data_IF_438240436694
#
_entry.id   IF_438240436694
#
_cell.length_a   1.000
_cell.length_b   1.000
_cell.length_c   1.000
_cell.angle_alpha   90.00
_cell.angle_beta   90.00
_cell.angle_gamma   90.00
#
_symmetry.space_group_name_H-M   'P 1'
#
loop_
_entity.id
_entity.type
_entity.pdbx_description
1 polymer ?
#
# COMPACT_ATOMS: atom_id res chain seq x y z
N UNK A 1 -28.00 -10.91 -2.98
CA UNK A 1 -26.93 -10.60 -2.73
C UNK A 1 -26.98 -9.14 -3.38
N UNK A 2 -26.19 -8.10 -2.75
CA UNK A 2 -25.97 -6.66 -2.89
C UNK A 2 -24.94 -6.92 -4.13
N UNK A 3 -25.26 -5.63 -4.97
CA UNK A 3 -24.90 -4.94 -6.41
C UNK A 3 -23.49 -4.99 -5.85
N UNK A 4 -22.15 -5.01 -6.96
CA UNK A 4 -20.98 -5.49 -6.95
C UNK A 4 -21.02 -4.34 -8.02
N UNK A 5 -19.88 -2.77 -7.39
CA UNK A 5 -19.83 -2.31 -8.97
C UNK A 5 -18.32 -1.94 -8.73
N UNK A 6 -17.79 -2.51 -9.63
CA UNK A 6 -16.19 -2.46 -9.58
C UNK A 6 -15.95 -1.02 -10.24
N UNK A 7 -14.43 -0.24 -10.08
CA UNK A 7 -14.26 0.96 -10.46
C UNK A 7 -12.48 1.40 -10.39
N UNK A 8 -12.33 1.84 -10.41
CA UNK A 8 -10.42 2.48 -10.62
C UNK A 8 -10.12 1.66 -11.52
N UNK A 9 -10.18 1.48 -12.55
CA UNK A 9 -9.59 1.57 -14.04
C UNK A 9 -8.09 2.04 -14.47
N UNK A 10 -6.80 0.65 -13.97
CA UNK A 10 -6.04 1.05 -14.21
C UNK A 10 -5.03 0.55 -15.80
N UNK A 11 -6.13 0.63 -16.64
CA UNK A 11 -5.86 0.13 -17.91
C UNK A 11 -6.21 -1.49 -18.09
N UNK A 12 -6.43 -2.23 -19.11
CA UNK A 12 -6.56 -3.42 -19.61
C UNK A 12 -7.84 -3.63 -19.02
N UNK A 13 -8.44 -3.00 -18.56
CA UNK A 13 -10.14 -3.60 -18.53
C UNK A 13 -9.90 -3.84 -16.41
N UNK A 14 -8.44 -3.57 -16.00
CA UNK A 14 -8.49 -4.38 -14.68
C UNK A 14 -8.87 -2.84 -13.35
N UNK A 15 -9.62 -3.59 -12.91
CA UNK A 15 -10.92 -2.77 -11.78
C UNK A 15 -9.99 -3.06 -10.58
N UNK A 16 -8.94 -2.30 -9.77
CA UNK A 16 -8.69 -2.32 -8.61
C UNK A 16 -9.70 -2.37 -7.34
N UNK A 17 -10.61 -1.18 -7.73
CA UNK A 17 -11.88 -1.25 -6.52
C UNK A 17 -13.11 -1.77 -6.28
N UNK A 18 -13.84 -2.47 -5.04
CA UNK A 18 -15.23 -2.36 -5.62
C UNK A 18 -15.89 -1.84 -4.38
N UNK A 19 -17.19 -1.42 -4.77
CA UNK A 19 -18.22 -1.45 -3.91
C UNK A 19 -19.32 -2.18 -4.03
N UNK A 20 -19.44 -2.87 -2.32
CA UNK A 20 -20.60 -3.67 -2.30
C UNK A 20 -20.79 -2.99 -0.92
N UNK A 21 -22.45 -3.65 -0.84
CA UNK A 21 -23.60 -3.43 0.20
C UNK A 21 -22.66 -3.65 1.28
N UNK A 22 -22.75 -3.14 2.69
CA UNK A 22 -22.54 -3.70 4.04
C UNK A 22 -20.43 -3.77 3.95
N UNK A 23 -19.71 -3.06 2.94
CA UNK A 23 -18.46 -2.59 2.80
C UNK A 23 -18.35 -1.20 2.96
N UNK A 24 -16.70 -1.15 3.24
CA UNK A 24 -16.67 0.12 2.99
C UNK A 24 -16.17 0.98 1.16
N UNK A 25 -16.23 1.84 0.98
CA UNK A 25 -16.58 2.48 -0.43
C UNK A 25 -15.43 2.45 -1.04
N UNK A 26 -15.50 1.77 -2.29
CA UNK A 26 -14.20 1.78 -3.02
C UNK A 26 -13.04 1.00 -2.07
N UNK A 27 -13.56 0.03 -1.68
CA UNK A 27 -12.25 -0.94 -1.14
C UNK A 27 -11.35 -1.72 -2.09
N UNK A 28 -10.25 -2.14 -2.20
CA UNK A 28 -9.09 -2.68 -2.76
C UNK A 28 -9.74 -4.23 -2.55
N UNK A 29 -9.67 -4.99 -4.34
CA UNK A 29 -10.21 -6.20 -4.53
C UNK A 29 -9.56 -6.73 -5.40
N UNK A 30 -8.82 -7.68 -5.08
CA UNK A 30 -7.68 -8.41 -5.85
C UNK A 30 -7.16 -9.86 -5.12
N UNK A 31 -6.21 -10.23 -5.74
CA UNK A 31 -5.59 -11.57 -4.42
C UNK A 31 -4.55 -11.32 -3.84
N UNK A 32 -4.72 -12.20 -2.96
CA UNK A 32 -3.80 -11.86 -1.67
C UNK A 32 -2.37 -12.87 -2.13
N UNK A 33 -1.55 -12.58 -1.75
CA UNK A 33 0.13 -13.11 -2.13
C UNK A 33 1.17 -13.49 -1.07
N UNK A 34 0.38 -14.76 -0.89
CA UNK A 34 1.44 -15.73 0.00
C UNK A 34 2.56 -15.84 0.13
N UNK A 35 3.46 -15.61 -0.75
CA UNK A 35 4.64 -15.84 -1.51
C UNK A 35 5.40 -16.12 -3.05
N UNK A 36 6.32 -16.98 -3.05
CA UNK A 36 6.66 -16.70 -4.59
C UNK A 36 6.84 -18.12 -4.78
N UNK A 37 6.22 -18.94 -5.82
CA UNK A 37 7.11 -20.18 -6.19
C UNK A 37 8.56 -20.09 -6.20
N UNK A 38 9.48 -21.42 -6.08
CA UNK A 38 10.82 -21.09 -6.01
C UNK A 38 11.12 -22.14 -6.76
N UNK A 39 10.89 -23.47 -7.26
CA UNK A 39 11.28 -24.07 -8.15
C UNK A 39 9.78 -25.00 -8.68
N UNK A 40 10.25 -25.71 -9.37
CA UNK A 40 9.31 -26.69 -10.36
C UNK A 40 8.58 -27.92 -9.47
N UNK A 41 9.02 -28.16 -8.32
CA UNK A 41 9.01 -29.03 -7.50
C UNK A 41 8.06 -28.75 -6.74
N UNK A 42 7.96 -27.44 -6.35
CA UNK A 42 6.73 -26.65 -5.67
C UNK A 42 5.85 -26.70 -6.07
N UNK A 43 5.63 -25.84 -7.49
CA UNK A 43 4.56 -25.74 -8.41
C UNK A 43 3.80 -27.25 -8.75
N UNK A 44 4.81 -28.32 -9.12
CA UNK A 44 4.50 -29.44 -9.04
C UNK A 44 3.25 -30.48 -8.12
N UNK A 45 3.86 -29.81 -6.54
CA UNK A 45 2.92 -30.20 -5.51
C UNK A 45 1.75 -29.41 -5.10
N UNK A 46 1.93 -28.15 -5.69
CA UNK A 46 0.47 -27.44 -5.63
C UNK A 46 -0.67 -27.99 -7.04
N UNK A 47 -0.06 -28.18 -7.91
CA UNK A 47 -0.88 -28.75 -8.99
C UNK A 47 -1.12 -30.38 -8.32
N UNK A 48 -0.66 -31.15 -7.70
CA UNK A 48 -1.24 -32.63 -7.14
C UNK A 48 -2.00 -32.44 -6.32
N UNK A 49 -2.18 -31.54 -5.51
CA UNK A 49 -2.89 -31.09 -4.28
C UNK A 49 -4.02 -30.73 -5.24
N UNK A 50 -4.08 -29.86 -5.93
CA UNK A 50 -5.32 -28.93 -6.68
C UNK A 50 -5.78 -30.37 -8.04
N UNK A 51 -5.32 -31.08 -8.44
CA UNK A 51 -5.94 -32.26 -8.66
C UNK A 51 -6.32 -33.14 -8.28
N UNK A 52 -5.79 -33.21 -6.58
CA UNK A 52 -6.52 -34.23 -5.78
C UNK A 52 -7.65 -33.42 -5.17
N UNK A 53 -7.80 -32.51 -4.91
CA UNK A 53 -8.78 -31.51 -4.69
C UNK A 53 -10.06 -31.42 -5.50
N UNK A 54 -10.10 -31.06 -6.64
CA UNK A 54 -10.96 -31.53 -7.89
C UNK A 54 -11.25 -32.98 -8.41
N UNK A 55 -10.61 -33.78 -7.86
CA UNK A 55 -10.44 -34.83 -8.75
C UNK A 55 -9.83 -35.28 -10.12
N UNK A 56 -9.78 -33.87 -10.79
CA UNK A 56 -9.70 -33.96 -12.50
C UNK A 56 -7.91 -33.94 -12.01
N UNK A 57 -7.13 -35.16 -13.16
CA UNK A 57 -5.78 -34.65 -12.37
C UNK A 57 -4.74 -33.84 -13.62
N UNK A 58 -5.38 -32.87 -14.55
CA UNK A 58 -5.00 -32.06 -15.11
C UNK A 58 -5.18 -30.59 -14.66
N UNK A 59 -5.94 -30.64 -13.39
CA UNK A 59 -6.19 -29.46 -12.62
C UNK A 59 -4.58 -29.04 -12.34
N UNK A 60 -4.43 -27.63 -12.58
CA UNK A 60 -3.20 -27.07 -12.01
C UNK A 60 -3.74 -25.75 -10.76
N UNK A 61 -3.16 -25.95 -9.67
CA UNK A 61 -3.42 -24.27 -8.84
C UNK A 61 -3.57 -23.16 -9.52
N UNK A 62 -2.56 -23.01 -9.70
CA UNK A 62 -2.82 -21.35 -10.47
C UNK A 62 -1.87 -21.85 -12.10
N UNK A 63 -2.90 -21.13 -13.20
CA UNK A 63 -2.09 -21.36 -14.64
C UNK A 63 -1.00 -20.26 -15.10
N UNK A 64 -0.18 -21.15 -16.35
CA UNK A 64 0.81 -19.86 -16.60
C UNK A 64 2.17 -19.81 -15.84
N UNK A 65 1.81 -20.39 -14.44
CA UNK A 65 3.51 -20.19 -13.87
C UNK A 65 4.86 -21.23 -13.45
N UNK A 66 5.28 -20.19 -13.40
CA UNK A 66 7.18 -21.08 -12.96
C UNK A 66 7.81 -20.19 -12.10
N UNK A 67 8.73 -20.99 -11.76
CA UNK A 67 9.79 -20.60 -10.51
C UNK A 67 10.03 -18.74 -10.41
N UNK A 68 10.04 -18.01 -9.31
CA UNK A 68 9.68 -16.38 -9.23
C UNK A 68 8.57 -15.83 -9.52
N UNK A 69 7.40 -16.48 -9.69
CA UNK A 69 5.88 -16.00 -9.82
C UNK A 69 5.33 -16.33 -8.50
N UNK A 70 4.17 -15.73 -8.20
CA UNK A 70 3.59 -14.89 -7.59
C UNK A 70 3.15 -15.72 -6.77
N UNK A 71 2.70 -16.77 -5.89
CA UNK A 71 2.02 -17.50 -5.07
C UNK A 71 0.48 -16.83 -4.78
N UNK A 72 -0.95 -17.03 -5.75
CA UNK A 72 -2.24 -16.59 -4.49
C UNK A 72 -2.59 -17.33 -3.40
N UNK A 73 -3.63 -16.95 -2.76
CA UNK A 73 -4.24 -17.49 -1.52
C UNK A 73 -5.71 -17.94 -2.38
N UNK A 74 -6.03 -19.31 -2.03
CA UNK A 74 -7.27 -20.04 -2.39
C UNK A 74 -7.70 -19.53 -1.59
N UNK A 75 -8.85 -19.04 -1.73
CA UNK A 75 -9.79 -18.16 -0.72
C UNK A 75 -11.35 -19.17 -0.30
N UNK A 76 -11.67 -19.41 -1.39
CA UNK A 76 -13.05 -20.40 -1.56
C UNK A 76 -12.71 -21.53 -0.77
N UNK A 77 -11.19 -22.28 -0.98
CA UNK A 77 -11.00 -23.67 -0.89
C UNK A 77 -11.23 -24.46 -1.70
N UNK A 78 -11.31 -24.24 -2.75
CA UNK A 78 -11.51 -25.20 -4.14
C UNK A 78 -10.25 -25.84 -4.70
N UNK A 79 -9.07 -25.38 -3.95
CA UNK A 79 -8.00 -26.05 -4.22
C UNK A 79 -7.20 -25.45 -5.76
N UNK A 80 -8.01 -24.20 -6.30
CA UNK A 80 -7.24 -23.85 -7.51
C UNK A 80 -7.24 -22.41 -7.39
N UNK A 81 -6.68 -21.36 -8.05
CA UNK A 81 -6.50 -20.27 -8.85
C UNK A 81 -8.43 -19.42 -9.19
N UNK A 82 -9.00 -18.87 -9.18
CA UNK A 82 -9.65 -18.71 -10.08
C UNK A 82 -10.36 -17.27 -9.89
N UNK A 83 -11.35 -16.13 -10.49
CA UNK A 83 -11.70 -14.96 -10.19
C UNK A 83 -12.38 -15.03 -8.16
N UNK A 84 -12.71 -16.26 -8.19
CA UNK A 84 -13.42 -16.14 -6.72
C UNK A 84 -12.17 -15.94 -5.65
N UNK A 85 -10.96 -15.78 -5.87
CA UNK A 85 -10.35 -16.08 -4.84
C UNK A 85 -9.78 -14.79 -4.30
N UNK A 86 -10.53 -13.70 -5.22
CA UNK A 86 -10.15 -12.56 -4.72
C UNK A 86 -10.87 -11.70 -3.50
N UNK A 87 -10.15 -10.99 -2.91
CA UNK A 87 -10.54 -10.59 -1.28
C UNK A 87 -10.87 -9.00 -0.66
N UNK A 88 -11.30 -8.76 0.09
CA UNK A 88 -10.85 -7.38 0.42
C UNK A 88 -9.46 -7.36 0.71
N UNK A 89 -8.87 -6.23 0.30
CA UNK A 89 -7.50 -6.10 0.36
C UNK A 89 -7.47 -4.94 1.49
N UNK A 90 -8.34 -4.03 1.81
CA UNK A 90 -8.47 -2.86 2.52
C UNK A 90 -9.01 -1.67 1.79
N UNK A 91 -8.99 -0.46 2.56
CA UNK A 91 -10.00 0.17 1.78
C UNK A 91 -9.12 1.89 2.26
N UNK A 92 -9.15 2.57 1.19
CA UNK A 92 -8.62 3.96 0.84
C UNK A 92 -8.92 4.48 2.07
N UNK A 93 -10.23 4.64 2.68
CA UNK A 93 -10.63 5.66 3.86
C UNK A 93 -10.13 5.37 5.02
N UNK A 94 -9.59 6.02 5.89
CA UNK A 94 -9.41 6.02 7.28
C UNK A 94 -10.05 5.24 8.24
N UNK A 95 -9.73 4.98 8.71
CA UNK A 95 -10.39 4.45 9.93
C UNK A 95 -10.32 5.69 11.11
N UNK A 96 -9.52 6.15 11.04
CA UNK A 96 -9.09 7.48 12.10
C UNK A 96 -8.47 8.74 11.74
N UNK A 97 -8.52 9.47 12.10
CA UNK A 97 -8.11 11.01 11.33
C UNK A 97 -8.01 11.70 12.92
N UNK A 98 -6.88 12.19 12.85
CA UNK A 98 -6.35 12.90 14.12
C UNK A 98 -5.92 14.28 14.12
N UNK A 99 -5.25 14.93 15.23
CA UNK A 99 -4.30 15.99 15.19
C UNK A 99 -4.38 16.49 16.71
N UNK A 100 -2.90 16.27 16.95
CA UNK A 100 -2.50 16.80 17.99
C UNK A 100 -1.50 18.39 17.86
N UNK A 101 -2.05 19.40 18.55
CA UNK A 101 -1.51 20.27 19.22
C UNK A 101 -0.67 20.21 20.59
N UNK A 102 0.17 21.22 20.48
CA UNK A 102 1.19 21.20 21.97
C UNK A 102 1.56 22.78 21.44
N UNK A 103 1.58 23.48 22.75
CA UNK A 103 1.84 25.06 23.08
C UNK A 103 2.65 24.78 24.28
N UNK A 104 3.75 26.04 24.15
CA UNK A 104 4.16 26.51 25.53
C UNK A 104 4.65 27.78 25.62
N UNK A 105 4.21 28.69 26.57
CA UNK A 105 5.16 29.60 26.58
C UNK A 105 5.98 29.68 28.21
N UNK A 106 7.32 30.47 28.06
CA UNK A 106 7.63 30.50 28.96
C UNK A 106 8.80 32.12 29.26
N UNK A 107 8.97 32.93 29.90
CA UNK A 107 9.78 34.16 29.88
C UNK A 107 9.38 34.91 27.87
N UNK A 108 8.38 35.27 27.84
CA UNK A 108 8.90 35.54 26.51
C UNK A 108 8.76 34.44 25.13
N UNK A 109 9.16 33.42 25.15
CA UNK A 109 9.82 32.61 24.49
C UNK A 109 8.50 31.77 24.17
N UNK A 110 7.30 31.58 23.11
CA UNK A 110 6.72 30.47 22.86
C UNK A 110 7.12 29.47 22.11
N UNK A 111 6.39 28.04 21.76
CA UNK A 111 6.31 27.15 20.81
C UNK A 111 5.40 26.50 20.63
N UNK A 112 4.99 26.62 19.34
CA UNK A 112 4.15 25.94 19.00
C UNK A 112 4.03 24.30 17.99
N UNK A 113 3.58 23.74 18.15
CA UNK A 113 3.99 22.31 17.45
C UNK A 113 2.75 22.11 17.13
N UNK A 114 2.65 21.09 15.73
CA UNK A 114 1.15 20.84 15.21
C UNK A 114 1.33 19.38 14.47
N UNK A 115 0.40 18.02 15.15
CA UNK A 115 0.76 17.11 14.40
C UNK A 115 -0.53 17.01 13.69
N UNK A 116 -0.50 15.94 12.49
CA UNK A 116 -2.03 15.48 12.06
C UNK A 116 -1.24 14.52 11.10
N UNK A 117 -2.30 13.11 11.49
CA UNK A 117 -2.31 11.92 10.64
C UNK A 117 -3.52 11.53 10.54
N UNK A 118 -3.20 10.40 9.55
CA UNK A 118 -4.54 9.62 9.12
C UNK A 118 -3.99 7.74 9.68
N UNK A 119 -4.68 6.96 9.87
CA UNK A 119 -4.36 5.59 10.44
C UNK A 119 -5.23 5.33 9.49
N UNK A 120 -5.02 3.25 9.27
CA UNK A 120 -5.76 2.35 8.74
C UNK A 120 -6.27 2.31 7.06
N UNK A 121 -6.30 3.53 6.41
CA UNK A 121 -6.52 3.48 5.01
C UNK A 121 -5.11 2.80 4.49
N UNK A 122 -5.75 2.12 3.12
CA UNK A 122 -4.55 1.32 2.03
C UNK A 122 -4.52 2.45 1.24
N UNK A 123 -3.37 2.45 -0.13
CA UNK A 123 -2.72 2.89 -0.83
C UNK A 123 -2.64 1.72 -2.07
N UNK A 124 -3.18 2.06 -3.16
CA UNK A 124 -2.79 1.20 -4.21
C UNK A 124 -1.81 1.79 -5.50
N UNK A 125 -0.09 0.95 -5.20
CA UNK A 125 0.73 1.61 -6.04
C UNK A 125 0.42 1.46 -7.57
N UNK A 126 -0.21 1.97 -8.24
CA UNK A 126 -0.52 1.84 -9.54
C UNK A 126 0.35 1.80 -10.67
N UNK A 127 2.02 2.63 -9.60
CA UNK A 127 3.47 3.27 -10.46
C UNK A 127 3.96 1.79 -11.09
N UNK A 128 4.13 0.81 -9.62
CA UNK A 128 4.40 -0.29 -9.27
C UNK A 128 4.33 -1.39 -10.51
N UNK A 129 2.61 -1.08 -10.60
CA UNK A 129 1.94 -1.86 -11.72
C UNK A 129 2.44 -1.40 -12.94
N UNK A 130 2.43 -0.58 -13.53
CA UNK A 130 2.99 0.05 -15.04
C UNK A 130 4.29 0.07 -15.00
N UNK A 131 5.62 0.08 -14.36
CA UNK A 131 6.32 0.20 -14.19
C UNK A 131 7.09 -1.52 -14.70
N UNK A 132 6.61 -2.48 -14.24
CA UNK A 132 6.92 -3.83 -14.54
C UNK A 132 6.81 -4.36 -16.50
N UNK A 133 5.99 -3.44 -17.34
CA UNK A 133 6.03 -3.63 -18.28
C UNK A 133 7.30 -3.27 -18.90
N UNK A 134 8.08 -4.26 -19.99
CA UNK A 134 9.50 -4.00 -20.44
C UNK A 134 9.74 -3.01 -21.39
N UNK A 135 8.64 -2.40 -21.15
CA UNK A 135 8.71 -0.86 -22.30
C UNK A 135 9.30 0.44 -21.82
N UNK A 136 9.21 0.08 -20.11
CA UNK A 136 9.83 1.33 -19.28
C UNK A 136 10.89 1.24 -18.28
N UNK A 137 11.13 2.78 -17.76
CA UNK A 137 12.12 2.78 -17.04
C UNK A 137 11.82 1.96 -15.47
N UNK A 138 12.63 1.05 -15.25
CA UNK A 138 12.58 0.11 -14.12
C UNK A 138 12.72 0.74 -12.54
N UNK A 139 11.88 0.75 -11.58
CA UNK A 139 11.88 0.67 -10.27
C UNK A 139 13.08 0.44 -10.05
N UNK A 140 14.13 0.63 -9.17
CA UNK A 140 15.00 0.20 -7.95
C UNK A 140 14.76 -1.08 -7.42
N UNK A 141 13.50 -0.64 -7.44
CA UNK A 141 13.18 -2.25 -6.20
C UNK A 141 13.40 -3.64 -7.20
N UNK A 142 13.25 -3.45 -8.15
CA UNK A 142 13.51 -4.67 -9.45
C UNK A 142 14.94 -5.34 -9.66
N UNK A 143 15.87 -4.45 -8.90
CA UNK A 143 17.26 -5.11 -8.53
C UNK A 143 17.09 -6.65 -7.71
N UNK A 144 16.21 -6.06 -6.79
CA UNK A 144 15.96 -7.41 -5.65
C UNK A 144 14.79 -7.93 -6.01
N UNK A 145 14.59 -8.22 -7.61
CA UNK A 145 13.46 -9.45 -7.92
C UNK A 145 13.98 -10.64 -7.87
N UNK A 146 13.22 -11.74 -7.27
CA UNK A 146 13.50 -12.81 -7.48
C UNK A 146 14.34 -13.67 -8.70
N UNK A 147 15.15 -14.36 -8.01
CA UNK A 147 16.07 -15.52 -9.12
C UNK A 147 16.90 -16.10 -8.08
N UNK A 148 17.11 -17.58 -8.72
CA UNK A 148 17.70 -18.66 -8.03
C UNK A 148 18.79 -18.21 -7.30
N UNK A 149 19.59 -17.02 -7.60
CA UNK A 149 20.66 -16.56 -6.47
C UNK A 149 19.39 -15.75 -5.33
N UNK A 150 18.67 -15.07 -5.76
CA UNK A 150 18.08 -14.24 -4.91
C UNK A 150 16.97 -14.79 -4.49
N UNK A 151 16.72 -16.25 -3.89
CA UNK A 151 15.64 -16.45 -3.36
C UNK A 151 14.42 -16.15 -2.24
N UNK A 152 15.26 -15.36 -1.23
CA UNK A 152 14.49 -14.59 -0.40
C UNK A 152 14.17 -13.21 -0.64
N UNK A 153 13.20 -12.85 -1.42
CA UNK A 153 12.60 -11.92 -1.96
C UNK A 153 11.38 -12.00 -1.94
N UNK A 154 10.35 -10.79 -2.22
CA UNK A 154 8.67 -10.41 -2.07
C UNK A 154 8.38 -10.25 -3.45
N UNK A 155 9.97 -9.56 -4.20
CA UNK A 155 9.76 -9.12 -5.65
C UNK A 155 9.49 -9.94 -6.72
N UNK A 156 8.38 -10.43 -7.51
CA UNK A 156 8.78 -12.01 -8.43
C UNK A 156 9.73 -11.62 -9.46
N UNK A 157 10.21 -12.65 -10.36
CA UNK A 157 10.79 -12.63 -11.31
C UNK A 157 9.87 -11.88 -12.02
N UNK A 158 10.96 -11.27 -13.40
CA UNK A 158 10.43 -9.88 -14.70
C UNK A 158 9.77 -11.32 -15.26
N UNK A 159 8.35 -11.07 -15.79
CA UNK A 159 7.93 -11.09 -16.73
C UNK A 159 7.04 -9.92 -17.76
N UNK A 160 7.03 -10.24 -18.91
CA UNK A 160 6.44 -8.89 -19.97
C UNK A 160 4.77 -9.24 -19.75
N UNK A 161 4.32 -10.42 -18.74
CA UNK A 161 2.77 -9.90 -19.21
C UNK A 161 2.28 -11.26 -17.69
N UNK A 162 1.76 -11.64 -17.92
CA UNK A 162 0.79 -12.65 -16.55
C UNK A 162 0.39 -12.79 -15.26
N UNK A 163 0.52 -13.59 -14.35
CA UNK A 163 0.16 -13.38 -13.37
C UNK A 163 1.00 -12.73 -12.01
N UNK A 164 2.05 -12.17 -12.49
CA UNK A 164 2.79 -11.02 -11.51
C UNK A 164 2.11 -9.94 -11.66
N UNK A 165 1.25 -9.46 -12.80
CA UNK A 165 0.74 -8.13 -12.96
C UNK A 165 -1.03 -7.83 -12.26
N UNK A 166 -1.38 -9.24 -11.70
CA UNK A 166 -3.01 -9.39 -11.25
C UNK A 166 -2.89 -8.19 -10.21
N UNK A 167 -4.14 -7.70 -10.26
CA UNK A 167 -4.40 -6.78 -8.94
C UNK A 167 -4.67 -7.87 -7.63
N UNK A 168 -3.48 -7.42 -6.83
CA UNK A 168 -3.40 -8.23 -6.02
C UNK A 168 -2.66 -7.08 -4.39
N UNK A 169 -2.61 -8.25 -3.34
CA UNK A 169 -1.78 -7.46 -1.65
C UNK A 169 -0.70 -6.63 -2.05
N UNK A 170 0.60 -7.36 -3.15
CA UNK A 170 1.45 -6.83 -3.78
C UNK A 170 1.69 -5.67 -3.88
N UNK A 171 0.62 -4.78 -4.80
CA UNK A 171 0.51 -3.93 -4.88
C UNK A 171 -0.56 -2.31 -4.04
N UNK A 172 -0.65 -3.14 -2.86
CA UNK A 172 -1.69 -2.43 -1.37
C UNK A 172 -0.57 -1.97 -0.47
N UNK A 173 -0.76 -0.68 -0.26
CA UNK A 173 0.82 -0.51 1.32
C UNK A 173 -0.14 0.51 1.96
N UNK A 174 0.24 0.54 3.00
CA UNK A 174 0.04 0.98 4.14
C UNK A 174 -0.35 2.71 3.62
N UNK A 175 -1.29 3.70 3.56
CA UNK A 175 -1.19 4.78 3.63
C UNK A 175 -1.60 5.65 4.63
N UNK A 176 -0.95 5.03 5.75
CA UNK A 176 -0.84 5.52 7.21
C UNK A 176 0.13 6.43 7.29
N UNK A 177 -0.39 7.77 8.03
CA UNK A 177 0.91 8.52 8.22
C UNK A 177 0.86 9.32 9.74
N UNK A 178 1.69 9.77 10.19
CA UNK A 178 1.90 10.99 10.90
C UNK A 178 2.75 11.89 10.27
N UNK A 179 1.82 13.07 10.51
CA UNK A 179 2.82 14.53 9.69
C UNK A 179 2.98 15.63 10.93
N UNK A 180 4.43 15.88 11.26
CA UNK A 180 4.44 17.42 11.79
C UNK A 180 4.32 18.79 10.86
N UNK A 181 3.12 19.27 11.08
CA UNK A 181 2.26 20.43 10.17
C UNK A 181 3.05 21.55 10.45
N UNK A 182 3.09 22.26 11.62
CA UNK A 182 3.92 23.13 11.84
C UNK A 182 4.63 23.12 13.28
N UNK A 183 5.41 24.06 13.06
CA UNK A 183 6.77 24.52 14.42
C UNK A 183 6.94 25.27 14.28
N UNK A 184 6.31 26.42 14.98
CA UNK A 184 6.80 27.38 15.49
C UNK A 184 7.28 27.83 16.72
N UNK A 185 8.42 28.72 16.34
CA UNK A 185 9.16 29.24 17.76
C UNK A 185 9.16 31.18 17.75
N UNK A 186 8.48 31.51 18.97
CA UNK A 186 8.56 32.57 19.18
C UNK A 186 9.11 33.49 20.05
N UNK A 187 9.72 34.57 20.05
CA UNK A 187 10.09 35.64 21.25
C UNK A 187 9.45 36.89 21.28
N UNK A 188 8.81 37.07 22.36
CA UNK A 188 8.39 38.53 22.60
C UNK A 188 8.99 39.45 23.60
N UNK A 189 10.17 40.31 23.32
CA UNK A 189 10.81 41.07 23.89
C UNK A 189 9.73 42.30 24.98
N UNK A 190 10.87 42.12 26.39
CA UNK A 190 10.26 42.58 27.27
C UNK A 190 9.91 44.35 26.85
N UNK A 191 8.84 44.82 27.26
CA UNK A 191 8.35 46.12 27.24
C UNK A 191 9.44 46.82 27.59
N UNK A 192 10.25 47.11 28.80
CA UNK A 192 11.01 47.79 29.12
C UNK A 192 12.32 47.93 28.19
N UNK A 193 12.63 46.96 27.43
CA UNK A 193 13.19 47.18 25.84
C UNK A 193 13.18 47.71 25.15
N UNK A 194 12.04 47.64 24.50
CA UNK A 194 11.35 48.35 24.03
C UNK A 194 10.86 49.67 24.21
N UNK A 195 10.11 50.02 24.96
CA UNK A 195 9.84 51.66 25.34
C UNK A 195 11.83 52.43 25.19
N UNK A 196 12.95 51.99 25.45
CA UNK A 196 14.21 52.69 25.16
C UNK A 196 14.26 52.96 23.34
N UNK A 197 13.75 52.23 22.47
CA UNK A 197 13.60 52.25 21.01
C UNK A 197 12.13 52.64 20.82
N UNK A 198 11.40 53.53 21.16
CA UNK A 198 10.21 54.11 21.01
C UNK A 198 9.19 53.02 20.32
N UNK A 199 9.32 51.21 20.52
CA UNK A 199 8.85 50.27 20.02
C UNK A 199 7.19 50.10 21.13
N UNK A 200 6.46 49.61 20.75
CA UNK A 200 5.21 49.06 21.75
C UNK A 200 5.38 47.55 21.77
N UNK A 201 5.44 46.72 21.29
CA UNK A 201 5.64 45.47 20.95
C UNK A 201 6.34 45.35 19.86
N UNK A 202 7.31 44.01 20.14
CA UNK A 202 8.25 43.53 19.24
C UNK A 202 8.44 42.03 19.58
N UNK A 203 7.55 40.89 18.33
CA UNK A 203 7.93 39.57 18.46
C UNK A 203 8.48 39.16 17.15
N UNK A 204 9.71 38.32 17.58
CA UNK A 204 10.22 37.50 16.85
C UNK A 204 9.98 36.26 16.60
N UNK A 205 9.40 35.55 15.29
CA UNK A 205 9.42 34.01 14.96
C UNK A 205 10.26 33.60 13.81
N UNK A 206 9.74 32.12 14.23
CA UNK A 206 10.62 31.24 13.44
C UNK A 206 9.23 29.97 12.82
N UNK A 207 8.87 29.85 11.72
CA UNK A 207 8.23 28.51 11.16
C UNK A 207 8.44 28.15 10.00
N UNK A 208 7.96 26.60 10.36
CA UNK A 208 8.49 25.58 9.40
C UNK A 208 7.36 24.45 9.12
N UNK A 209 7.03 24.04 7.96
CA UNK A 209 6.28 22.73 8.23
C UNK A 209 6.43 21.78 6.92
#
# INVERSE_FOLDING_TARGET
>A
GGKRIASGDIGAGKSVQMTEEGKPIKYFYGYNVIGIFQNEAQIKDYNERAAASTGNAGQQYQNNVGPGDLIYEDVDGDGYITANDRKDLGSPTPKFIGGLGISASWKGFDLSIDFQGNFGNKIFNAKQVERFSGSDNWDRSFLDRWTPENPNTMTPRMTLEGNNYQVSSRYVESGSYVKLQTVELGYTFPKSWMQKVSVQNLRVFFSGN
#
